data_IF_577736417214
#
_entry.id   IF_577736417214
#
_cell.length_a   1.000
_cell.length_b   1.000
_cell.length_c   1.000
_cell.angle_alpha   90.00
_cell.angle_beta   90.00
_cell.angle_gamma   90.00
#
_symmetry.space_group_name_H-M   'P 1'
#
loop_
_entity.id
_entity.type
_entity.pdbx_description
1 polymer ?
#
# COMPACT_ATOMS: atom_id res chain seq x y z
N UNK A 1 4.41 12.89 -9.54
CA UNK A 1 4.52 13.79 -8.85
C UNK A 1 3.21 14.18 -8.74
N UNK A 2 2.12 14.37 -9.87
CA UNK A 2 1.02 14.51 -9.18
C UNK A 2 0.13 14.05 -8.30
N UNK A 3 0.42 12.57 -8.92
CA UNK A 3 -0.23 11.20 -8.02
C UNK A 3 0.05 11.55 -6.41
N UNK A 4 1.29 11.64 -6.09
CA UNK A 4 1.22 11.80 -4.68
C UNK A 4 0.63 13.02 -4.06
N UNK A 5 0.59 14.03 -4.83
CA UNK A 5 -0.07 15.37 -4.03
C UNK A 5 -1.42 15.23 -3.66
N UNK A 6 -2.07 14.33 -3.98
CA UNK A 6 -3.76 13.62 -3.83
C UNK A 6 -3.70 12.98 -2.20
N UNK A 7 -2.82 11.94 -1.98
CA UNK A 7 -2.57 11.26 -0.86
C UNK A 7 -1.70 12.29 0.11
N UNK A 8 -1.14 13.06 -0.25
CA UNK A 8 -0.31 14.27 0.81
C UNK A 8 -1.33 15.43 1.09
N UNK A 9 -2.93 15.69 0.27
CA UNK A 9 -3.66 16.50 0.84
C UNK A 9 -4.48 15.94 2.01
N UNK A 10 -4.37 14.35 2.38
CA UNK A 10 -5.18 13.57 3.08
C UNK A 10 -5.51 14.23 4.34
N UNK A 11 -6.17 14.83 5.22
CA UNK A 11 -5.53 15.90 6.49
C UNK A 11 -5.52 14.38 7.56
N UNK A 12 -5.01 14.33 8.51
CA UNK A 12 -3.94 13.84 9.46
C UNK A 12 -3.28 12.58 8.89
N UNK A 13 -3.00 12.51 7.66
CA UNK A 13 -2.16 11.78 6.91
C UNK A 13 -0.79 12.11 6.65
N UNK A 14 0.42 11.32 6.97
CA UNK A 14 1.53 11.82 6.46
C UNK A 14 2.07 10.56 5.40
N UNK A 15 2.47 11.17 4.10
CA UNK A 15 2.92 10.93 3.21
C UNK A 15 4.37 10.68 2.94
N UNK A 16 4.82 9.53 2.91
CA UNK A 16 6.25 9.44 2.37
C UNK A 16 6.53 8.12 0.91
N UNK A 17 7.42 8.80 0.07
CA UNK A 17 7.69 7.74 -0.88
C UNK A 17 8.69 7.69 -1.18
N UNK A 18 8.74 5.96 -0.59
CA UNK A 18 9.86 5.62 -0.64
C UNK A 18 10.53 4.35 -1.48
N UNK A 19 11.58 3.85 -1.97
CA UNK A 19 12.38 3.19 -2.47
C UNK A 19 13.09 2.48 -1.54
N UNK A 20 12.75 1.42 -1.32
CA UNK A 20 12.96 0.35 -0.50
C UNK A 20 14.27 0.15 -0.40
N UNK A 21 15.06 -0.31 -1.72
CA UNK A 21 16.62 -0.84 -2.19
C UNK A 21 17.61 0.42 -1.87
N UNK A 22 17.19 1.13 -1.36
CA UNK A 22 17.91 2.49 -1.14
C UNK A 22 18.05 2.93 0.52
N UNK A 23 17.13 1.97 1.17
CA UNK A 23 17.42 1.94 2.97
C UNK A 23 18.24 0.92 3.02
N UNK A 24 18.93 0.64 4.16
CA UNK A 24 19.61 -0.64 4.58
C UNK A 24 18.76 -1.21 5.41
N UNK A 25 18.62 -2.97 4.99
CA UNK A 25 17.28 -3.31 6.25
C UNK A 25 16.68 -2.82 7.54
N UNK A 26 18.04 -2.00 8.55
CA UNK A 26 17.17 -1.69 9.67
C UNK A 26 16.06 -0.85 9.23
N UNK A 27 16.47 0.61 8.46
CA UNK A 27 15.44 1.47 7.89
C UNK A 27 14.50 0.97 7.70
N UNK A 28 14.53 0.05 6.58
CA UNK A 28 13.49 -0.94 6.37
C UNK A 28 12.40 -1.11 7.12
N UNK A 29 12.98 -2.33 8.00
CA UNK A 29 11.73 -2.53 9.22
C UNK A 29 11.63 -1.85 9.78
N UNK A 30 12.21 -0.81 10.99
CA UNK A 30 11.62 0.85 11.40
C UNK A 30 10.71 1.63 10.43
N UNK A 31 10.70 1.64 9.42
CA UNK A 31 9.71 2.14 8.05
C UNK A 31 8.47 1.60 8.17
N UNK A 32 8.48 0.02 8.19
CA UNK A 32 7.85 -0.95 7.88
C UNK A 32 6.71 -0.79 9.08
N UNK A 33 7.22 -1.03 10.49
CA UNK A 33 6.90 -0.69 11.89
C UNK A 33 5.86 0.14 12.14
N UNK A 34 6.30 1.34 12.21
CA UNK A 34 5.78 2.63 12.06
C UNK A 34 4.31 2.94 10.76
N UNK A 35 4.33 2.47 9.80
CA UNK A 35 4.01 2.18 8.89
C UNK A 35 1.83 2.09 8.83
N UNK A 36 1.60 2.74 9.00
CA UNK A 36 0.16 2.61 8.80
C UNK A 36 -0.71 1.78 7.35
N UNK A 37 -0.26 2.33 5.99
CA UNK A 37 -0.81 2.22 4.96
C UNK A 37 0.56 2.23 3.88
N UNK A 38 0.71 1.00 3.50
CA UNK A 38 1.77 0.77 2.52
C UNK A 38 1.04 0.98 1.09
N UNK A 39 1.20 1.38 0.08
CA UNK A 39 1.08 1.46 -1.05
C UNK A 39 2.14 0.78 -2.25
N UNK A 40 1.70 -0.50 -2.92
CA UNK A 40 3.18 -0.67 -3.62
C UNK A 40 2.72 -1.96 -4.59
N UNK A 41 3.52 -1.76 -5.66
CA UNK A 41 3.25 -2.85 -6.94
C UNK A 41 3.49 -3.86 -6.42
N UNK A 42 2.88 -4.78 -6.92
CA UNK A 42 2.97 -6.32 -6.60
C UNK A 42 4.35 -6.88 -7.33
N UNK A 43 4.81 -7.21 -6.27
CA UNK A 43 6.31 -7.61 -6.08
C UNK A 43 6.74 -8.02 -4.74
N UNK A 44 8.22 -8.92 -5.07
CA UNK A 44 8.70 -9.38 -3.72
C UNK A 44 9.27 -8.64 -2.41
N UNK A 45 8.68 -6.52 -2.85
CA UNK A 45 8.95 -5.78 -1.58
C UNK A 45 7.82 -5.66 -0.45
N UNK A 46 6.74 -6.46 -1.20
CA UNK A 46 5.57 -6.37 -0.46
C UNK A 46 5.54 -8.01 1.17
N UNK A 47 6.32 -8.27 0.71
CA UNK A 47 6.52 -9.14 1.96
C UNK A 47 6.96 -8.78 3.02
N UNK A 48 7.50 -7.30 3.37
CA UNK A 48 7.45 -6.69 4.07
C UNK A 48 6.44 -6.42 5.12
N UNK A 49 5.20 -6.51 4.60
CA UNK A 49 3.97 -6.62 5.26
C UNK A 49 4.17 -7.64 6.57
N UNK A 50 4.94 -8.02 6.52
CA UNK A 50 5.30 -9.19 7.83
C UNK A 50 5.58 -8.37 8.99
N UNK A 51 6.59 -7.17 9.11
CA UNK A 51 6.34 -6.13 10.15
C UNK A 51 6.00 -5.25 10.11
N UNK A 52 4.64 -5.09 9.50
CA UNK A 52 3.77 -3.81 9.89
C UNK A 52 2.95 -4.36 10.88
N UNK A 53 2.17 -3.90 11.95
CA UNK A 53 1.32 -4.11 12.70
C UNK A 53 0.37 -4.19 12.53
N UNK A 54 0.00 -5.34 13.12
CA UNK A 54 -1.72 -6.60 11.79
C UNK A 54 -2.73 -5.55 12.56
N UNK A 55 -3.14 -5.00 13.52
CA UNK A 55 -4.19 -4.30 14.37
C UNK A 55 -4.42 -2.94 13.85
N UNK A 56 -3.37 -2.33 13.22
CA UNK A 56 -3.55 -1.14 12.48
C UNK A 56 -2.95 -0.80 11.57
N UNK A 57 -3.07 -1.91 10.35
CA UNK A 57 -2.44 -1.49 9.87
C UNK A 57 -3.08 -1.86 8.52
N UNK A 58 -2.65 -1.50 7.11
CA UNK A 58 -3.25 -1.95 5.32
C UNK A 58 -2.41 -2.42 4.78
N UNK A 59 -2.00 -3.30 3.58
CA UNK A 59 -1.45 -3.38 2.62
C UNK A 59 -2.69 -3.14 1.71
N UNK A 60 -2.13 -1.90 0.64
CA UNK A 60 -2.69 -2.38 -0.41
C UNK A 60 -1.96 -2.41 -1.75
N UNK A 61 -2.33 -3.12 -2.22
CA UNK A 61 -1.82 -3.71 -3.24
C UNK A 61 -2.05 -3.08 -4.79
N UNK A 62 -1.20 -2.59 -5.44
CA UNK A 62 -1.47 -2.65 -7.00
C UNK A 62 -1.08 -3.49 -7.61
N UNK A 63 -2.31 -4.52 -8.96
CA UNK A 63 -1.67 -5.03 -9.45
C UNK A 63 -1.75 -5.09 -10.66
N UNK A 64 -0.40 -5.54 -11.71
CA UNK A 64 -0.79 -5.09 -12.87
C UNK A 64 -1.68 -5.78 -13.96
N UNK A 65 -1.56 -7.30 -13.46
CA UNK A 65 -2.37 -8.28 -14.34
C UNK A 65 -3.00 -9.17 -13.27
N UNK A 66 -4.09 -10.01 -13.49
CA UNK A 66 -4.52 -10.84 -12.62
C UNK A 66 -3.34 -11.96 -12.09
N UNK A 67 -2.59 -12.04 -11.19
CA UNK A 67 -2.11 -13.07 -10.37
C UNK A 67 -2.22 -13.48 -9.21
N UNK A 68 -1.56 -14.43 -8.59
CA UNK A 68 -1.44 -15.67 -7.81
C UNK A 68 -1.79 -14.76 -6.55
N UNK A 69 -2.80 -14.70 -5.64
CA UNK A 69 -3.48 -14.62 -5.13
C UNK A 69 -2.43 -14.24 -3.37
N UNK A 70 -0.70 -14.05 -3.57
CA UNK A 70 0.26 -14.52 -2.72
C UNK A 70 -0.30 -13.67 -1.34
N UNK A 71 -0.19 -11.92 -2.00
CA UNK A 71 0.21 -11.36 -0.13
C UNK A 71 -1.59 -11.28 0.24
N UNK A 72 -2.23 -11.05 -0.51
CA UNK A 72 -3.55 -11.24 0.32
C UNK A 72 -3.41 -12.81 1.07
N UNK A 73 -3.18 -13.72 1.01
CA UNK A 73 -3.15 -14.79 1.63
C UNK A 73 -2.23 -14.43 2.96
N UNK A 74 -1.13 -14.36 2.65
CA UNK A 74 -0.01 -13.45 3.60
C UNK A 74 -0.70 -12.66 4.11
N UNK A 75 -1.45 -11.77 4.07
CA UNK A 75 -2.31 -10.30 5.07
C UNK A 75 -3.14 -11.59 5.56
N UNK A 76 -3.85 -12.29 5.24
CA UNK A 76 -4.93 -12.75 5.78
C UNK A 76 -4.52 -13.99 7.17
N UNK A 77 -3.01 -14.31 6.54
CA UNK A 77 -2.58 -15.08 7.80
C UNK A 77 -1.91 -14.62 8.63
N UNK A 78 -1.69 -13.10 8.56
CA UNK A 78 -1.25 -12.21 9.38
C UNK A 78 -2.20 -11.51 10.40
N UNK A 79 -3.34 -11.55 9.99
CA UNK A 79 -4.41 -11.18 10.69
C UNK A 79 -4.58 -9.70 10.00
N UNK A 80 -4.01 -9.32 8.72
CA UNK A 80 -3.85 -7.66 8.74
C UNK A 80 -4.83 -7.23 7.95
N UNK A 81 -5.10 -6.00 7.86
CA UNK A 81 -6.30 -5.44 6.63
C UNK A 81 -5.19 -5.48 5.01
N UNK A 82 -6.67 -5.64 4.12
CA UNK A 82 -5.51 -6.23 2.79
C UNK A 82 -6.42 -5.40 1.78
N UNK A 83 -6.07 -4.84 1.24
CA UNK A 83 -6.67 -4.18 -0.17
C UNK A 83 -5.89 -4.32 -1.49
N UNK A 84 -6.89 -5.14 -2.81
CA UNK A 84 -6.20 -4.73 -4.48
C UNK A 84 -6.80 -4.20 -5.25
N UNK A 85 -5.98 -3.65 -5.34
CA UNK A 85 -6.23 -2.73 -6.99
C UNK A 85 -5.33 -2.89 -8.18
N UNK A 86 -6.40 -3.98 -9.07
CA UNK A 86 -6.25 -4.18 -10.26
C UNK A 86 -6.31 -3.45 -11.39
N UNK A 87 -4.93 -2.96 -12.34
CA UNK A 87 -4.89 -2.33 -13.41
C UNK A 87 -5.98 -3.18 -14.54
N UNK A 88 -5.83 -2.18 -15.44
CA UNK A 88 -6.56 -2.42 -16.47
C UNK A 88 -5.50 -3.46 -17.63
N UNK A 89 -6.03 -2.83 -18.68
CA UNK A 89 -5.52 -4.06 -19.64
C UNK A 89 -4.40 -3.42 -20.26
N UNK A 90 -4.36 -2.38 -20.01
CA UNK A 90 -3.61 -1.14 -20.36
C UNK A 90 -2.20 -1.28 -20.21
N UNK A 91 -2.20 -1.50 -18.11
CA UNK A 91 -1.22 -1.55 -17.44
C UNK A 91 -0.89 -0.42 -16.69
N UNK A 92 -1.49 0.37 -17.47
CA UNK A 92 -1.34 2.28 -17.04
C UNK A 92 -2.33 2.40 -15.82
N UNK A 93 -2.07 3.19 -14.92
CA UNK A 93 -2.67 3.98 -13.88
C UNK A 93 -3.03 4.42 -15.11
N UNK A 94 -4.67 5.16 -15.10
CA UNK A 94 -5.62 6.24 -15.52
C UNK A 94 -6.26 6.74 -14.04
N UNK A 95 -6.61 8.11 -14.38
CA UNK A 95 -6.82 9.00 -13.74
C UNK A 95 -7.95 8.08 -12.55
N UNK A 96 -9.15 7.79 -12.88
CA UNK A 96 -9.90 6.82 -12.45
C UNK A 96 -9.56 6.22 -11.46
N UNK A 97 -8.52 5.47 -11.57
CA UNK A 97 -7.79 4.15 -10.86
C UNK A 97 -7.42 4.82 -9.63
N UNK A 98 -6.52 5.82 -10.16
CA UNK A 98 -5.96 7.05 -8.54
C UNK A 98 -7.02 7.22 -8.46
N UNK A 99 -7.77 8.02 -7.81
CA UNK A 99 -8.95 8.60 -7.57
C UNK A 99 -9.99 7.44 -7.03
N UNK A 100 -10.14 6.06 -7.09
CA UNK A 100 -10.44 5.29 -6.12
C UNK A 100 -9.26 4.81 -5.25
N UNK A 101 -8.01 4.58 -5.68
CA UNK A 101 -7.24 4.66 -4.74
C UNK A 101 -7.13 5.62 -3.15
N UNK A 102 -7.32 6.70 -3.59
CA UNK A 102 -7.07 7.81 -2.89
C UNK A 102 -8.63 7.97 -1.89
N UNK A 103 -9.41 7.53 -2.42
CA UNK A 103 -11.00 7.63 -1.70
C UNK A 103 -11.22 6.00 -0.87
N UNK A 104 -10.37 5.19 -1.29
CA UNK A 104 -10.20 4.19 -0.47
C UNK A 104 -9.34 4.76 1.40
N UNK A 105 -8.19 4.85 0.78
CA UNK A 105 -7.69 5.81 1.83
C UNK A 105 -8.16 6.68 3.11
N UNK A 106 -8.81 7.41 2.05
CA UNK A 106 -9.53 8.16 2.66
C UNK A 106 -10.42 8.02 3.71
N UNK A 107 -10.87 6.87 2.96
CA UNK A 107 -12.23 6.22 3.96
C UNK A 107 -11.23 5.26 5.13
N UNK A 108 -10.15 4.73 4.74
CA UNK A 108 -9.35 3.94 5.76
C UNK A 108 -9.07 4.55 7.31
N UNK A 109 -8.83 5.85 7.18
CA UNK A 109 -7.70 7.01 7.38
C UNK A 109 -9.22 7.19 8.68
N UNK A 110 -10.09 7.55 8.11
CA UNK A 110 -11.99 7.62 8.90
C UNK A 110 -12.41 6.72 9.58
N UNK A 111 -11.80 5.79 9.22
CA UNK A 111 -12.83 4.67 10.22
C UNK A 111 -11.91 3.73 10.84
N UNK A 112 -10.99 4.06 11.15
CA UNK A 112 -9.44 3.55 11.76
C UNK A 112 -8.85 4.74 13.02
#
# INVERSE_FOLDING_TARGET
>A
LFRSKRLASIPGATLQVVRLEKLSFREQLALMQESHIVIGMHGAALTHLLFMDENRSQLIELMPRNRVDFFQSLSEWKGMNYKRFTLDSSGQMNEKFIDDVVRHVEKYIWEN
#
